data_IF_181803640549
#
_entry.id   IF_181803640549
#
_cell.length_a   1.000
_cell.length_b   1.000
_cell.length_c   1.000
_cell.angle_alpha   90.00
_cell.angle_beta   90.00
_cell.angle_gamma   90.00
#
_symmetry.space_group_name_H-M   'P 1'
#
loop_
_entity.id
_entity.type
_entity.pdbx_description
1 polymer ?
#
# COMPACT_ATOMS: atom_id res chain seq x y z
N UNK A 1 -25.20 25.44 -17.82
CA UNK A 1 -24.22 26.16 -18.39
C UNK A 1 -23.60 26.78 -17.41
N UNK A 2 -24.42 28.03 -17.43
CA UNK A 2 -24.11 29.75 -16.81
C UNK A 2 -23.60 29.02 -15.26
N UNK A 3 -24.55 28.35 -14.25
CA UNK A 3 -23.66 28.58 -13.00
C UNK A 3 -22.31 27.76 -13.20
N UNK A 4 -22.35 26.43 -14.18
CA UNK A 4 -20.99 26.09 -14.09
C UNK A 4 -19.70 27.00 -14.35
N UNK A 5 -19.85 27.61 -15.42
CA UNK A 5 -19.17 28.53 -16.05
C UNK A 5 -18.68 29.56 -14.63
N UNK A 6 -19.54 30.14 -13.92
CA UNK A 6 -19.00 31.39 -12.85
C UNK A 6 -19.04 30.36 -11.56
N UNK A 7 -19.15 29.24 -11.44
CA UNK A 7 -18.45 28.48 -10.32
C UNK A 7 -17.04 28.00 -10.62
N UNK A 8 -16.55 27.73 -11.65
CA UNK A 8 -15.28 27.55 -12.41
C UNK A 8 -14.67 28.67 -12.72
N UNK A 9 -15.14 30.04 -12.67
CA UNK A 9 -14.64 31.55 -12.98
C UNK A 9 -13.68 31.88 -11.10
N UNK A 10 -14.55 31.26 -10.06
CA UNK A 10 -13.95 31.12 -8.64
C UNK A 10 -15.39 32.04 -7.75
N UNK A 11 -16.63 32.22 -8.47
CA UNK A 11 -17.62 32.74 -7.71
C UNK A 11 -18.00 31.48 -6.84
N UNK A 12 -18.77 32.17 -5.87
CA UNK A 12 -19.38 31.08 -4.10
C UNK A 12 -20.00 30.09 -4.66
N UNK A 13 -19.40 28.84 -4.94
CA UNK A 13 -20.23 27.71 -5.13
C UNK A 13 -21.23 27.70 -3.90
N UNK A 14 -21.40 27.94 -3.09
CA UNK A 14 -22.00 27.64 -1.98
C UNK A 14 -23.28 28.62 -1.84
N UNK A 15 -23.61 29.86 -2.18
CA UNK A 15 -24.07 31.11 -3.17
C UNK A 15 -24.94 30.69 -4.16
N UNK A 16 -23.90 30.20 -5.29
CA UNK A 16 -24.50 29.50 -6.42
C UNK A 16 -25.73 28.08 -6.12
N UNK A 17 -25.35 27.43 -5.63
CA UNK A 17 -26.23 26.24 -4.95
C UNK A 17 -27.28 26.66 -4.20
N UNK A 18 -27.21 27.54 -3.55
CA UNK A 18 -28.81 28.30 -2.93
C UNK A 18 -29.33 28.87 -3.95
N UNK A 19 -29.25 29.76 -4.74
CA UNK A 19 -29.64 30.81 -6.13
C UNK A 19 -30.26 29.59 -6.94
N UNK A 20 -29.63 28.99 -7.33
CA UNK A 20 -30.05 27.26 -8.67
C UNK A 20 -29.84 26.22 -8.27
N UNK A 21 -30.24 25.63 -7.14
CA UNK A 21 -30.15 24.54 -7.01
C UNK A 21 -31.50 24.23 -6.78
N UNK A 22 -31.81 22.86 -7.29
CA UNK A 22 -33.41 21.99 -6.87
C UNK A 22 -32.87 20.78 -6.15
N UNK A 23 -31.99 20.21 -5.54
CA UNK A 23 -31.27 19.75 -4.49
C UNK A 23 -31.93 19.46 -2.96
N UNK A 24 -32.07 18.61 -2.46
CA UNK A 24 -32.13 18.80 -1.05
C UNK A 24 -31.70 19.34 -0.17
N UNK A 25 -30.07 19.38 -0.60
CA UNK A 25 -29.39 20.03 0.52
C UNK A 25 -29.06 21.44 -0.55
N UNK A 26 -29.77 22.16 -1.11
CA UNK A 26 -30.07 23.48 -1.94
C UNK A 26 -29.21 24.60 -0.74
N UNK A 27 -30.38 24.05 0.23
CA UNK A 27 -30.06 25.60 1.36
C UNK A 27 -28.90 25.54 2.19
N UNK A 28 -28.62 24.67 2.41
CA UNK A 28 -26.73 24.19 3.15
C UNK A 28 -25.96 24.45 2.07
N UNK A 29 -25.67 25.20 0.77
CA UNK A 29 -25.10 25.65 -0.17
C UNK A 29 -24.48 24.31 -0.84
N UNK A 30 -25.19 23.65 -1.31
CA UNK A 30 -24.59 21.96 -2.18
C UNK A 30 -24.39 20.87 -1.02
N UNK A 31 -23.75 21.65 0.00
CA UNK A 31 -22.77 20.18 1.00
C UNK A 31 -23.61 18.75 0.97
N UNK A 32 -22.68 17.97 0.55
CA UNK A 32 -22.46 16.64 0.70
C UNK A 32 -22.44 15.88 2.09
N UNK A 33 -21.37 16.98 2.71
CA UNK A 33 -20.39 17.06 4.02
C UNK A 33 -19.44 15.87 3.52
N UNK A 34 -18.58 15.23 4.13
CA UNK A 34 -17.65 13.97 4.37
C UNK A 34 -18.32 13.19 3.53
N UNK A 35 -17.53 12.43 2.38
CA UNK A 35 -18.51 11.33 1.80
C UNK A 35 -16.90 9.94 1.56
N UNK A 36 -17.00 8.68 1.98
CA UNK A 36 -16.20 8.20 1.36
C UNK A 36 -16.71 7.68 -0.16
N UNK A 37 -15.55 7.44 -0.85
CA UNK A 37 -16.06 6.63 -2.15
C UNK A 37 -17.05 6.23 -2.52
N UNK A 38 -16.92 5.04 -2.07
CA UNK A 38 -18.32 3.86 -1.94
C UNK A 38 -19.49 4.52 -1.91
N UNK A 39 -19.42 5.54 -1.27
CA UNK A 39 -20.75 6.40 -0.23
C UNK A 39 -21.19 7.43 -1.34
N UNK A 40 -20.19 8.33 -2.34
CA UNK A 40 -20.69 9.01 -3.62
C UNK A 40 -21.32 7.88 -4.74
N UNK A 41 -22.87 8.46 -4.88
CA UNK A 41 -23.47 7.88 -5.62
C UNK A 41 -22.97 7.49 -6.99
N UNK A 42 -22.77 6.52 -7.66
CA UNK A 42 -21.69 5.89 -8.82
C UNK A 42 -22.28 7.10 -9.87
N UNK A 43 -23.15 7.25 -10.48
CA UNK A 43 -23.22 8.37 -11.90
C UNK A 43 -22.50 9.90 -11.34
N UNK A 44 -21.96 10.05 -9.85
CA UNK A 44 -20.84 11.38 -9.85
C UNK A 44 -19.46 10.64 -9.65
N UNK A 45 -19.35 9.58 -9.03
CA UNK A 45 -18.19 9.06 -8.77
C UNK A 45 -16.71 8.78 -9.44
N UNK A 46 -17.42 8.41 -11.13
CA UNK A 46 -16.51 8.61 -12.27
C UNK A 46 -16.01 10.23 -12.27
N UNK A 47 -16.85 10.98 -12.20
CA UNK A 47 -16.61 12.59 -11.73
C UNK A 47 -15.83 13.16 -11.34
N UNK A 48 -15.79 13.15 -9.82
CA UNK A 48 -15.68 12.88 -8.52
C UNK A 48 -13.95 12.63 -8.70
N UNK A 49 -13.37 11.48 -9.06
CA UNK A 49 -11.98 11.05 -9.07
C UNK A 49 -11.47 12.01 -9.96
N UNK A 50 -11.30 12.71 -11.12
CA UNK A 50 -11.22 13.23 -12.45
C UNK A 50 -10.87 14.49 -11.75
N UNK A 51 -11.32 15.28 -10.57
CA UNK A 51 -11.57 16.62 -10.22
C UNK A 51 -10.37 16.79 -9.13
N UNK A 52 -9.44 17.87 -9.31
CA UNK A 52 -8.63 18.18 -7.96
C UNK A 52 -9.43 18.97 -6.92
N UNK A 53 -8.64 18.93 -5.51
CA UNK A 53 -9.62 19.65 -4.03
C UNK A 53 -9.57 21.25 -4.90
N UNK A 54 -10.71 21.63 -4.78
CA UNK A 54 -11.28 22.92 -5.12
C UNK A 54 -11.59 23.10 -6.86
N UNK A 55 -11.81 21.68 -7.30
CA UNK A 55 -11.98 22.24 -8.56
C UNK A 55 -13.39 21.74 -8.77
N UNK A 56 -14.19 22.50 -9.94
CA UNK A 56 -15.89 22.12 -10.24
C UNK A 56 -15.99 22.06 -11.51
N UNK A 57 -16.62 20.74 -11.77
CA UNK A 57 -16.57 20.05 -12.58
C UNK A 57 -17.76 21.02 -14.01
N UNK A 58 -17.73 20.44 -15.10
CA UNK A 58 -18.29 20.40 -16.07
C UNK A 58 -19.78 19.89 -15.41
N UNK A 59 -21.26 20.15 -16.39
CA UNK A 59 -22.38 19.92 -15.88
C UNK A 59 -22.44 18.61 -16.55
N UNK A 60 -22.92 17.82 -15.90
CA UNK A 60 -22.62 16.12 -15.93
C UNK A 60 -24.86 16.20 -16.37
N UNK A 61 -25.29 15.49 -17.05
CA UNK A 61 -26.45 14.85 -17.39
C UNK A 61 -26.55 13.90 -16.99
N UNK A 62 -27.83 13.82 -15.88
CA UNK A 62 -28.53 11.99 -15.50
C UNK A 62 -29.84 12.17 -15.43
N UNK A 63 -30.55 11.07 -15.71
CA UNK A 63 -32.25 11.46 -15.92
C UNK A 63 -32.41 12.33 -14.30
N UNK A 64 -32.01 12.55 -13.72
CA UNK A 64 -32.72 13.35 -12.04
C UNK A 64 -32.20 14.53 -12.82
N UNK A 65 -31.47 15.26 -13.92
CA UNK A 65 -31.06 16.23 -14.40
C UNK A 65 -29.90 16.82 -14.54
N UNK A 66 -29.40 18.13 -14.50
CA UNK A 66 -28.17 18.35 -14.36
C UNK A 66 -27.32 18.33 -13.06
N UNK A 67 -26.42 18.05 -12.95
CA UNK A 67 -25.11 18.23 -11.89
C UNK A 67 -24.30 19.13 -12.19
N UNK A 68 -23.79 19.50 -11.06
CA UNK A 68 -22.24 20.36 -11.26
C UNK A 68 -21.94 20.14 -9.52
N UNK A 69 -20.74 19.53 -9.50
CA UNK A 69 -19.88 18.97 -8.55
C UNK A 69 -18.56 19.68 -7.83
N UNK A 70 -18.13 20.24 -6.66
CA UNK A 70 -17.57 20.70 -6.39
C UNK A 70 -16.17 19.95 -5.39
N UNK A 71 -15.20 19.61 -5.91
CA UNK A 71 -14.18 18.78 -4.88
C UNK A 71 -14.18 19.60 -3.95
N UNK A 72 -13.99 20.03 -2.89
CA UNK A 72 -13.78 20.72 -1.80
C UNK A 72 -12.69 20.76 -1.00
N UNK A 73 -12.52 19.13 -0.71
CA UNK A 73 -11.53 18.97 -0.02
C UNK A 73 -11.37 17.47 0.10
N UNK A 74 -10.26 16.79 -0.29
CA UNK A 74 -9.71 15.35 -0.64
C UNK A 74 -9.09 14.91 0.71
N UNK A 75 -10.06 14.25 2.09
CA UNK A 75 -9.23 13.90 3.01
C UNK A 75 -8.71 11.98 2.51
N UNK A 76 -7.91 11.65 3.36
CA UNK A 76 -7.24 10.56 3.15
C UNK A 76 -6.27 9.85 2.40
N UNK A 77 -5.60 8.49 2.42
CA UNK A 77 -4.24 8.19 1.58
C UNK A 77 -4.84 7.71 0.24
N UNK A 78 -5.87 8.81 -0.77
CA UNK A 78 -5.05 9.45 -2.00
C UNK A 78 -3.78 9.97 -1.90
N UNK A 79 -3.18 10.12 -0.92
CA UNK A 79 -2.12 10.78 -0.53
C UNK A 79 -0.84 9.32 -1.49
N UNK A 80 -0.62 9.41 -2.36
CA UNK A 80 -0.05 9.18 -3.12
C UNK A 80 1.21 7.46 -2.20
N UNK A 81 0.66 6.78 -3.05
CA UNK A 81 1.35 5.90 -2.63
C UNK A 81 2.88 5.78 -2.60
N UNK A 82 3.65 6.38 -2.53
CA UNK A 82 4.92 6.49 -2.42
C UNK A 82 5.55 6.28 -1.10
N UNK A 83 5.76 4.94 -1.39
CA UNK A 83 6.75 3.85 -0.54
C UNK A 83 8.38 4.49 -0.85
N UNK A 84 9.07 4.00 0.23
CA UNK A 84 10.55 3.99 -0.07
C UNK A 84 10.67 2.52 -0.36
N UNK A 85 11.67 1.89 -1.97
CA UNK A 85 11.60 1.01 -1.79
C UNK A 85 13.18 1.39 -1.29
N UNK A 86 14.02 -0.03 -1.05
CA UNK A 86 15.13 -0.91 -0.64
C UNK A 86 15.58 -1.47 -1.62
N UNK A 87 16.66 -1.68 -2.33
CA UNK A 87 17.62 -2.61 -3.06
C UNK A 87 18.51 -3.06 -2.20
N UNK A 88 18.62 -4.28 -2.06
CA UNK A 88 19.90 -4.90 -1.08
C UNK A 88 19.96 -6.18 -1.69
N UNK A 89 21.40 -6.39 -0.82
CA UNK A 89 21.70 -8.62 -1.39
C UNK A 89 22.22 -8.55 -0.06
N UNK A 90 22.19 -10.06 0.08
CA UNK A 90 22.85 -10.47 1.57
C UNK A 90 23.47 -11.82 1.31
N UNK A 91 24.23 -12.36 2.48
CA UNK A 91 24.86 -13.43 2.47
C UNK A 91 23.78 -14.37 3.76
N UNK A 92 23.66 -15.40 3.98
CA UNK A 92 23.44 -15.74 5.20
C UNK A 92 24.03 -17.30 5.38
N UNK A 93 24.44 -17.24 6.28
CA UNK A 93 25.04 -18.62 7.22
C UNK A 93 24.29 -19.17 8.50
N UNK A 94 24.25 -20.48 8.36
CA UNK A 94 22.84 -21.16 9.46
C UNK A 94 24.20 -21.47 10.85
N UNK A 95 23.68 -21.35 11.53
CA UNK A 95 24.30 -22.22 12.86
C UNK A 95 24.06 -23.79 12.53
N UNK A 96 24.94 -25.04 12.96
CA UNK A 96 24.98 -25.97 13.06
C UNK A 96 25.12 -26.67 13.94
N UNK A 97 24.79 -28.10 14.40
CA UNK A 97 25.67 -28.99 15.58
C UNK A 97 27.21 -28.69 15.52
N UNK A 98 27.90 -28.47 14.55
CA UNK A 98 29.46 -28.46 14.52
C UNK A 98 30.06 -26.39 14.42
N UNK A 99 29.00 -25.90 13.76
CA UNK A 99 29.52 -24.52 13.55
C UNK A 99 28.53 -23.96 14.65
N UNK A 100 29.02 -23.34 16.05
CA UNK A 100 28.41 -22.34 16.37
C UNK A 100 28.18 -21.08 16.43
N UNK A 101 27.38 -20.49 16.68
CA UNK A 101 27.37 -18.94 16.46
C UNK A 101 28.29 -18.13 16.43
N UNK A 102 29.14 -18.25 17.34
CA UNK A 102 30.30 -17.26 17.16
C UNK A 102 31.17 -18.06 15.85
N UNK A 103 31.22 -19.09 16.11
CA UNK A 103 32.20 -19.64 14.30
C UNK A 103 31.46 -19.12 13.44
N UNK A 104 30.19 -18.84 13.41
CA UNK A 104 29.45 -18.37 11.96
C UNK A 104 29.50 -16.70 12.05
N UNK A 105 29.46 -16.15 13.29
CA UNK A 105 29.95 -14.78 12.96
C UNK A 105 31.31 -14.69 12.66
N UNK A 106 32.02 -15.19 13.27
CA UNK A 106 33.34 -14.67 12.37
C UNK A 106 33.61 -15.05 11.16
N UNK A 107 32.80 -16.45 11.06
CA UNK A 107 33.42 -16.65 9.51
C UNK A 107 32.87 -15.68 8.53
N UNK A 108 31.52 -14.55 8.86
CA UNK A 108 30.78 -13.52 7.87
C UNK A 108 31.35 -12.65 8.09
N UNK A 109 32.20 -12.21 9.67
CA UNK A 109 33.07 -11.31 9.35
C UNK A 109 34.22 -11.50 8.47
N UNK A 110 35.33 -12.29 8.18
CA UNK A 110 35.49 -12.64 7.44
C UNK A 110 35.37 -12.46 5.97
N UNK A 111 34.33 -12.49 5.50
CA UNK A 111 33.22 -13.09 4.51
C UNK A 111 33.67 -11.46 3.92
N UNK A 112 32.87 -10.38 4.70
CA UNK A 112 32.78 -9.01 4.86
C UNK A 112 34.04 -8.01 4.90
N UNK A 113 35.22 -8.46 4.88
CA UNK A 113 36.46 -8.09 4.71
C UNK A 113 36.80 -8.13 3.53
N UNK A 114 36.87 -9.30 3.27
CA UNK A 114 36.84 -9.69 1.80
C UNK A 114 36.72 -8.74 0.76
N UNK A 115 35.25 -8.86 1.18
CA UNK A 115 33.68 -7.94 0.09
C UNK A 115 34.79 -6.40 0.03
N UNK A 116 35.52 -6.48 1.50
CA UNK A 116 35.32 -4.71 1.71
C UNK A 116 37.04 -4.32 0.62
N UNK A 117 37.59 -5.60 0.61
CA UNK A 117 39.38 -5.50 -0.04
C UNK A 117 39.01 -5.53 -1.77
N UNK A 118 37.82 -5.90 -2.07
CA UNK A 118 37.50 -6.00 -3.65
C UNK A 118 36.82 -7.27 -4.14
N UNK A 119 36.39 -7.98 -3.32
CA UNK A 119 36.17 -9.59 -3.74
C UNK A 119 34.61 -9.66 -4.34
N UNK A 120 34.18 -10.13 -4.84
CA UNK A 120 32.94 -9.83 -5.72
C UNK A 120 31.82 -10.76 -5.00
N UNK A 121 30.71 -9.88 -4.12
CA UNK A 121 29.90 -10.29 -3.53
C UNK A 121 29.02 -10.97 -3.91
N UNK A 122 28.41 -11.09 -5.32
CA UNK A 122 27.83 -12.15 -5.71
C UNK A 122 28.17 -13.19 -6.02
N UNK A 123 29.63 -13.46 -5.97
CA UNK A 123 30.46 -14.80 -6.65
C UNK A 123 30.25 -15.63 -4.73
N UNK A 124 30.75 -14.54 -4.09
CA UNK A 124 30.92 -14.92 -2.74
C UNK A 124 29.13 -15.51 -2.15
N UNK A 125 28.33 -14.83 -2.39
CA UNK A 125 26.75 -15.57 -1.86
C UNK A 125 26.40 -16.47 -2.67
N UNK A 126 26.75 -16.33 -4.22
CA UNK A 126 26.48 -18.03 -4.46
C UNK A 126 27.32 -18.87 -4.00
N UNK A 127 28.38 -18.48 -3.40
CA UNK A 127 29.36 -19.71 -3.12
C UNK A 127 29.18 -20.72 -1.70
N UNK A 128 28.77 -19.28 -1.22
CA UNK A 128 28.66 -19.53 0.60
C UNK A 128 27.18 -19.28 1.47
N UNK A 129 26.29 -18.42 0.45
CA UNK A 129 24.80 -18.32 1.34
C UNK A 129 24.18 -19.35 1.10
N UNK A 130 23.37 -19.51 2.46
CA UNK A 130 22.03 -20.60 2.04
C UNK A 130 21.16 -20.09 2.67
N UNK A 131 21.13 -18.77 2.12
CA UNK A 131 19.59 -18.74 1.74
C UNK A 131 19.28 -18.99 0.59
N UNK A 132 18.45 -20.03 0.15
CA UNK A 132 17.90 -20.75 -1.00
C UNK A 132 17.00 -19.88 -2.02
N UNK A 133 16.63 -18.59 -1.35
CA UNK A 133 15.78 -17.47 -2.43
C UNK A 133 16.52 -16.84 -3.14
N UNK A 134 17.96 -16.56 -2.72
CA UNK A 134 18.32 -15.42 -3.22
C UNK A 134 20.24 -15.99 -3.25
N UNK A 135 20.72 -16.51 -2.98
CA UNK A 135 22.17 -17.51 -3.03
C UNK A 135 22.44 -17.38 -4.79
N UNK A 136 21.37 -18.21 -5.39
CA UNK A 136 22.08 -18.58 -6.91
C UNK A 136 21.91 -16.69 -8.19
N UNK A 137 21.14 -16.11 -7.34
CA UNK A 137 21.31 -14.35 -8.05
C UNK A 137 22.29 -13.75 -6.90
N UNK A 138 23.22 -14.31 -6.40
CA UNK A 138 24.06 -13.82 -5.80
C UNK A 138 23.97 -12.74 -4.73
N UNK A 139 22.73 -13.56 -3.81
CA UNK A 139 22.22 -12.49 -2.57
C UNK A 139 21.51 -11.42 -2.69
N UNK A 140 21.12 -11.42 -4.32
CA UNK A 140 19.90 -9.87 -4.53
C UNK A 140 18.88 -10.77 -4.22
N UNK A 141 17.80 -9.21 -3.52
CA UNK A 141 16.76 -9.27 -2.58
C UNK A 141 15.65 -8.32 -3.70
N UNK A 142 16.40 -7.93 -4.59
CA UNK A 142 15.26 -7.05 -5.78
C UNK A 142 15.20 -5.75 -4.68
N UNK A 143 14.13 -4.79 -5.25
CA UNK A 143 13.57 -3.94 -4.50
C UNK A 143 12.28 -4.20 -3.71
N UNK A 144 12.57 -4.10 -2.51
CA UNK A 144 11.86 -4.35 -1.22
C UNK A 144 11.07 -2.89 -0.12
N UNK A 145 10.21 -3.21 0.19
CA UNK A 145 9.81 -2.34 1.32
C UNK A 145 9.64 -2.53 2.38
N UNK A 146 9.67 -1.21 3.50
CA UNK A 146 9.74 -1.53 4.71
C UNK A 146 9.02 -2.67 5.17
N UNK A 147 8.63 -3.40 6.17
CA UNK A 147 8.09 -4.73 6.84
C UNK A 147 8.45 -5.59 5.64
N UNK A 148 9.27 -5.92 4.75
CA UNK A 148 9.24 -7.44 4.16
C UNK A 148 10.03 -8.25 4.87
N UNK A 149 10.84 -8.12 5.28
CA UNK A 149 11.89 -8.60 6.30
C UNK A 149 11.34 -8.51 7.78
N UNK A 150 12.23 -9.66 8.39
CA UNK A 150 12.16 -9.76 10.00
C UNK A 150 12.63 -8.31 10.26
N UNK A 151 12.55 -8.11 11.77
CA UNK A 151 12.72 -6.50 12.34
C UNK A 151 14.08 -6.24 12.26
N UNK A 152 15.14 -7.43 12.99
CA UNK A 152 16.58 -7.84 12.61
C UNK A 152 17.02 -7.04 11.51
N UNK A 153 16.20 -7.55 10.39
CA UNK A 153 17.43 -7.30 8.75
C UNK A 153 16.67 -5.74 8.75
N UNK A 154 15.45 -5.53 8.58
CA UNK A 154 14.63 -4.10 8.51
C UNK A 154 15.42 -2.94 9.09
N UNK A 155 15.86 -3.00 10.28
CA UNK A 155 16.78 -2.61 11.05
C UNK A 155 18.31 -1.99 10.86
N UNK A 156 18.74 -3.56 10.30
CA UNK A 156 20.17 -3.56 10.01
C UNK A 156 20.52 -2.48 8.06
N UNK A 157 19.29 -2.53 7.51
CA UNK A 157 19.26 -2.34 6.07
C UNK A 157 18.86 -0.67 6.44
N UNK A 158 18.27 -0.49 7.71
CA UNK A 158 17.58 1.12 7.83
C UNK A 158 18.90 1.94 8.10
N UNK A 159 19.98 1.21 9.04
CA UNK A 159 21.01 2.13 9.09
C UNK A 159 22.54 2.00 8.51
N UNK A 160 22.49 1.54 7.01
CA UNK A 160 23.19 1.53 5.86
C UNK A 160 23.17 2.79 5.05
N UNK A 161 23.89 3.53 4.41
CA UNK A 161 24.23 4.31 3.28
C UNK A 161 24.55 3.36 2.13
N UNK A 162 24.25 3.99 1.08
CA UNK A 162 24.35 2.86 -0.22
C UNK A 162 25.79 2.34 -0.30
N UNK A 163 25.76 1.37 -1.19
CA UNK A 163 26.91 0.53 -1.22
C UNK A 163 27.28 0.17 0.58
N UNK A 164 27.31 0.55 0.98
CA UNK A 164 27.63 0.23 2.38
C UNK A 164 27.20 -1.36 2.79
N UNK A 165 28.12 -2.00 3.68
CA UNK A 165 27.67 -3.78 4.24
C UNK A 165 27.71 -3.69 5.65
N UNK A 166 26.68 -4.18 6.16
CA UNK A 166 26.67 -4.18 7.71
C UNK A 166 27.54 -5.19 8.50
N UNK A 167 27.67 -5.10 9.89
CA UNK A 167 28.55 -5.68 10.33
C UNK A 167 27.26 -6.77 10.48
N UNK A 168 28.06 -8.34 11.27
CA UNK A 168 27.18 -9.42 10.65
C UNK A 168 26.26 -9.14 11.90
N UNK A 169 25.21 -9.63 11.43
CA UNK A 169 24.16 -9.71 12.59
C UNK A 169 22.91 -11.09 12.53
N UNK A 170 22.63 -11.15 13.67
CA UNK A 170 21.27 -12.25 13.65
C UNK A 170 19.88 -12.60 14.08
N UNK A 171 19.34 -13.13 12.92
CA UNK A 171 17.76 -13.44 12.99
C UNK A 171 17.34 -14.54 13.35
N UNK A 172 16.24 -14.57 13.14
CA UNK A 172 15.63 -16.22 13.70
C UNK A 172 16.48 -17.60 12.47
N UNK A 173 16.89 -16.60 11.35
CA UNK A 173 17.04 -17.63 10.06
C UNK A 173 18.91 -18.14 10.09
N UNK A 174 19.19 -17.42 11.25
CA UNK A 174 21.01 -17.34 11.16
C UNK A 174 21.65 -16.17 11.01
N UNK A 175 22.81 -15.90 10.74
CA UNK A 175 23.28 -14.92 10.78
C UNK A 175 23.86 -14.28 8.99
N UNK A 176 23.67 -12.92 8.81
CA UNK A 176 23.49 -12.38 7.72
C UNK A 176 24.61 -11.26 7.65
N UNK A 177 25.22 -10.91 6.80
CA UNK A 177 25.49 -9.55 6.18
C UNK A 177 24.89 -9.44 5.09
N UNK A 178 24.09 -7.80 4.83
CA UNK A 178 23.55 -7.48 4.22
C UNK A 178 24.47 -5.74 3.44
N UNK A 179 24.16 -5.72 1.96
CA UNK A 179 24.36 -4.62 1.31
C UNK A 179 23.69 -3.62 1.02
N UNK A 180 23.49 -2.11 1.32
CA UNK A 180 22.55 -1.74 0.33
C UNK A 180 22.87 -1.43 -0.76
N UNK A 181 21.98 -1.45 -2.18
CA UNK A 181 22.41 -1.07 -3.15
C UNK A 181 21.91 0.10 -3.45
N UNK A 182 20.50 0.07 -3.37
CA UNK A 182 19.63 1.88 -3.37
C UNK A 182 18.72 1.72 -2.94
N UNK A 183 18.37 3.03 -2.74
CA UNK A 183 16.78 3.41 -2.03
C UNK A 183 16.42 4.29 -3.52
N UNK A 184 14.63 3.98 -3.18
CA UNK A 184 14.42 4.86 -4.57
C UNK A 184 12.75 5.21 -3.76
N UNK A 185 12.16 6.47 -4.36
CA UNK A 185 10.57 6.37 -4.24
C UNK A 185 9.86 5.53 -4.93
N UNK A 186 8.90 5.06 -4.74
CA UNK A 186 7.93 3.99 -5.87
C UNK A 186 6.80 4.65 -5.46
N UNK A 187 5.63 4.90 -6.37
CA UNK A 187 4.68 4.93 -6.74
C UNK A 187 4.16 3.70 -6.67
N UNK A 188 3.06 3.23 -5.86
CA UNK A 188 2.54 2.11 -5.07
C UNK A 188 1.07 2.12 -4.96
N UNK A 189 0.33 3.31 -5.94
CA UNK A 189 -0.86 3.54 -5.22
C UNK A 189 -1.38 3.01 -5.97
N UNK A 190 -1.69 2.38 -7.34
CA UNK A 190 -2.06 1.28 -8.15
C UNK A 190 -1.92 -0.07 -7.53
N UNK A 191 -1.61 -0.46 -6.92
CA UNK A 191 -1.38 -1.46 -6.22
C UNK A 191 -1.80 -1.66 -5.04
N UNK A 192 -1.44 -0.52 -4.09
CA UNK A 192 -2.94 -0.07 -2.89
C UNK A 192 -4.17 -0.30 -3.53
N UNK A 193 -4.90 0.86 -4.44
CA UNK A 193 -6.07 0.40 -4.59
C UNK A 193 -6.48 -1.02 -5.09
N UNK A 194 -5.81 -1.56 -5.43
CA UNK A 194 -6.05 -2.86 -6.09
C UNK A 194 -6.10 -3.69 -4.55
N UNK A 195 -5.26 -3.97 -3.82
CA UNK A 195 -5.64 -5.05 -2.73
C UNK A 195 -6.58 -3.99 -2.13
N UNK A 196 -6.77 -2.62 -1.50
CA UNK A 196 -8.13 -2.23 -1.19
C UNK A 196 -9.00 -2.31 -1.31
N UNK A 197 -9.20 -2.75 -2.78
CA UNK A 197 -10.66 -3.33 -3.73
C UNK A 197 -11.23 -4.54 -3.56
N UNK A 198 -9.59 -5.32 -3.84
CA UNK A 198 -9.88 -6.92 -3.07
C UNK A 198 -10.56 -7.25 -1.59
N UNK A 199 -9.83 -6.49 -1.17
CA UNK A 199 -10.14 -6.91 0.99
C UNK A 199 -11.45 -6.17 0.48
N UNK A 200 -12.12 -5.38 0.28
CA UNK A 200 -13.62 -4.68 0.30
C UNK A 200 -14.40 -6.00 -0.70
N UNK A 201 -13.59 -6.59 -1.48
CA UNK A 201 -14.79 -7.21 -2.63
C UNK A 201 -14.97 -8.67 -1.85
N UNK A 202 -13.82 -8.88 -0.82
CA UNK A 202 -13.65 -10.24 -0.02
C UNK A 202 -14.62 -10.38 1.24
N UNK A 203 -14.23 -9.10 1.50
CA UNK A 203 -15.06 -8.62 3.04
C UNK A 203 -16.46 -8.63 3.02
N UNK A 204 -17.11 -8.28 1.84
CA UNK A 204 -18.87 -8.05 0.89
C UNK A 204 -18.65 -9.77 0.75
N UNK A 205 -18.36 -10.63 0.25
CA UNK A 205 -18.55 -11.56 -0.23
C UNK A 205 -18.98 -12.66 0.95
N UNK A 206 -17.79 -12.30 1.88
CA UNK A 206 -18.22 -13.44 3.40
C UNK A 206 -19.06 -13.12 3.74
N UNK A 207 -19.74 -11.79 4.04
CA UNK A 207 -20.82 -11.55 4.35
C UNK A 207 -22.07 -11.39 3.86
N UNK A 208 -22.21 -11.87 2.42
CA UNK A 208 -23.19 -12.41 1.53
C UNK A 208 -23.32 -14.19 1.74
N UNK A 209 -22.09 -14.62 1.88
CA UNK A 209 -22.01 -16.07 1.62
C UNK A 209 -22.46 -16.40 2.98
N UNK A 210 -22.04 -16.05 4.15
CA UNK A 210 -22.39 -16.00 5.84
C UNK A 210 -23.90 -16.20 5.40
N UNK A 211 -24.72 -15.03 5.17
CA UNK A 211 -25.77 -14.61 4.87
C UNK A 211 -26.49 -15.91 4.69
N UNK A 212 -25.97 -16.39 3.40
CA UNK A 212 -27.00 -17.54 2.51
C UNK A 212 -26.71 -18.84 3.14
N UNK A 213 -25.74 -18.74 3.54
CA UNK A 213 -25.36 -20.09 4.74
C UNK A 213 -26.18 -20.08 5.76
N UNK A 214 -26.23 -19.11 6.38
CA UNK A 214 -27.31 -19.03 7.42
C UNK A 214 -29.01 -19.35 7.29
N UNK A 215 -29.10 -18.90 6.10
CA UNK A 215 -30.38 -19.08 5.33
C UNK A 215 -30.53 -20.60 5.15
N UNK A 216 -29.98 -21.06 4.53
CA UNK A 216 -30.14 -22.20 4.39
C UNK A 216 -29.40 -23.32 5.46
N UNK A 217 -29.26 -22.89 6.76
CA UNK A 217 -29.03 -24.06 7.65
C UNK A 217 -30.83 -23.36 7.99
N UNK A 218 -30.97 -22.46 8.25
CA UNK A 218 -32.83 -22.22 8.58
C UNK A 218 -33.74 -23.00 7.83
N UNK A 219 -33.36 -23.10 6.87
CA UNK A 219 -34.17 -23.97 6.00
C UNK A 219 -34.35 -25.24 6.09
N UNK A 220 -33.08 -26.01 6.47
CA UNK A 220 -32.76 -27.45 6.67
C UNK A 220 -33.02 -28.00 8.30
N UNK A 221 -32.76 -26.88 9.23
CA UNK A 221 -32.91 -26.90 10.57
C UNK A 221 -34.64 -26.82 11.07
N UNK A 222 -35.30 -27.73 11.95
CA UNK A 222 -35.91 -27.80 12.78
C UNK A 222 -35.93 -26.40 13.65
N UNK A 223 -36.37 -24.86 13.16
CA UNK A 223 -36.28 -23.54 14.27
C UNK A 223 -37.35 -24.02 15.37
N UNK A 224 -37.03 -24.28 16.86
CA UNK A 224 -38.24 -24.16 18.07
C UNK A 224 -37.75 -23.17 18.70
N UNK A 225 -38.54 -21.74 18.59
CA UNK A 225 -38.27 -20.56 19.31
C UNK A 225 -38.85 -20.64 20.29
N UNK A 226 -38.44 -20.84 21.99
CA UNK A 226 -39.38 -20.81 22.98
C UNK A 226 -39.50 -19.32 23.65
N UNK A 227 -40.00 -18.96 23.41
CA UNK A 227 -40.86 -17.43 23.69
C UNK A 227 -41.01 -17.90 25.14
#
# INVERSE_FOLDING_TARGET
EDVSRRARAGEDFAQLAIANSNSQTALEGGSLGWRRGPEIPTVLADLVVQLKAGETSEPLRTPSGYHIVRLNELRGEAAQGLVEQTHARHILLKPTEIQDDATVEQRLRAVRERILKGEDFAGLAKTLSEDPGSATEGGDLGWTTPGTFVPEFDKALAALQQDEISQPFRSQFGWHIVQLLGRRQFDNTEEMRRQRAFMQLRESKAEEEIELWLRRLRDEAYVDVKT
#
